data_IF_151217226681
#
_entry.id   IF_151217226681
#
_cell.length_a   1.000
_cell.length_b   1.000
_cell.length_c   1.000
_cell.angle_alpha   90.00
_cell.angle_beta   90.00
_cell.angle_gamma   90.00
#
_symmetry.space_group_name_H-M   'P 1'
#
loop_
_entity.id
_entity.type
_entity.pdbx_description
1 polymer ?
#
# COMPACT_ATOMS: atom_id res chain seq x y z
N UNK A 1 11.51 -16.55 -6.27
CA UNK A 1 11.43 -15.88 -5.74
C UNK A 1 10.53 -15.54 -5.14
N UNK A 2 10.69 -15.15 -3.39
CA UNK A 2 9.58 -14.86 -2.69
C UNK A 2 8.81 -13.44 -2.58
N UNK A 3 7.89 -13.00 -2.84
CA UNK A 3 7.12 -12.04 -2.89
C UNK A 3 6.88 -11.69 -1.50
N UNK A 4 7.74 -10.74 -1.06
CA UNK A 4 7.33 -10.18 0.15
C UNK A 4 6.40 -9.29 0.37
N UNK A 5 5.23 -9.58 1.31
CA UNK A 5 3.85 -8.75 1.47
C UNK A 5 3.97 -7.86 2.59
N UNK A 6 3.80 -6.43 2.67
CA UNK A 6 4.00 -5.38 3.91
C UNK A 6 2.28 -5.19 4.59
N UNK A 7 1.83 -5.26 5.47
CA UNK A 7 1.22 -4.02 6.12
C UNK A 7 1.23 -3.33 5.75
N UNK A 8 0.12 -2.12 5.99
CA UNK A 8 -0.48 -0.54 5.76
C UNK A 8 0.75 0.05 6.89
N UNK A 9 1.14 -0.27 7.89
CA UNK A 9 1.98 0.15 8.49
C UNK A 9 3.41 0.00 8.50
N UNK A 10 3.92 -0.94 8.05
CA UNK A 10 5.68 -0.92 6.91
C UNK A 10 5.73 -0.05 6.19
N UNK A 11 4.29 0.06 4.93
CA UNK A 11 4.42 0.93 4.11
C UNK A 11 4.27 2.35 4.62
N UNK A 12 3.41 2.56 5.57
CA UNK A 12 3.46 3.99 5.96
C UNK A 12 5.28 4.31 6.28
N UNK A 13 5.85 3.39 7.15
CA UNK A 13 7.24 3.76 7.68
C UNK A 13 8.10 3.82 6.19
N UNK A 14 8.08 2.99 5.10
CA UNK A 14 8.75 2.81 3.97
C UNK A 14 8.64 4.12 3.14
N UNK A 15 7.72 4.25 3.09
CA UNK A 15 7.39 5.32 2.18
C UNK A 15 7.65 7.03 2.72
N UNK A 16 7.57 6.77 4.33
CA UNK A 16 7.06 7.56 4.77
C UNK A 16 6.52 8.92 4.71
N UNK A 17 5.00 8.05 4.54
CA UNK A 17 3.36 9.03 4.57
C UNK A 17 2.38 8.20 6.01
N UNK A 18 2.06 9.48 6.21
CA UNK A 18 0.56 8.60 6.98
C UNK A 18 0.30 7.74 6.66
N UNK A 19 -0.09 7.23 7.72
CA UNK A 19 -1.00 5.83 7.41
C UNK A 19 -2.40 5.93 7.01
N UNK A 20 -3.19 7.51 7.44
CA UNK A 20 -4.18 8.03 6.86
C UNK A 20 -4.14 8.62 5.17
N UNK A 21 -2.76 9.01 4.79
CA UNK A 21 -2.75 8.78 3.50
C UNK A 21 -3.26 7.98 2.77
N UNK A 22 -2.29 6.58 3.20
CA UNK A 22 -2.76 5.46 2.17
C UNK A 22 -3.94 5.15 2.69
N UNK A 23 -5.06 5.05 3.71
CA UNK A 23 -6.22 4.90 3.57
C UNK A 23 -7.40 5.93 3.16
N UNK A 24 -6.99 7.29 2.81
CA UNK A 24 -7.23 7.96 1.93
C UNK A 24 -6.97 7.52 0.49
N UNK A 25 -6.12 7.20 -0.23
CA UNK A 25 -6.24 6.39 -1.33
C UNK A 25 -6.87 5.31 -1.28
N UNK A 26 -7.08 4.63 -0.27
CA UNK A 26 -7.80 3.34 -0.26
C UNK A 26 -9.43 3.89 -0.74
N UNK A 27 -9.47 5.00 0.48
CA UNK A 27 -10.88 5.23 0.29
C UNK A 27 -11.74 5.80 -1.03
N UNK A 28 -10.88 6.46 -1.93
CA UNK A 28 -11.09 7.05 -3.06
C UNK A 28 -10.69 6.13 -4.39
N UNK A 29 -10.42 4.76 -4.13
CA UNK A 29 -10.49 3.59 -4.67
C UNK A 29 -8.70 3.60 -5.87
N UNK A 30 -8.20 4.52 -5.62
CA UNK A 30 -6.64 4.46 -5.60
C UNK A 30 -5.68 3.28 -6.01
N UNK A 31 -6.27 2.02 -5.18
CA UNK A 31 -5.48 1.73 -4.64
C UNK A 31 -6.54 -0.07 -4.75
N UNK A 32 -6.97 -0.17 -6.03
CA UNK A 32 -7.99 -1.33 -6.62
C UNK A 32 -6.98 -2.72 -6.62
N UNK A 33 -5.44 -2.48 -7.10
CA UNK A 33 -4.31 -3.45 -7.60
C UNK A 33 -3.92 -4.22 -5.89
N UNK A 34 -3.94 -3.84 -4.98
CA UNK A 34 -3.04 -4.21 -3.55
C UNK A 34 -4.52 -5.47 -3.32
N UNK A 35 -3.85 -6.22 -3.27
CA UNK A 35 -4.41 -7.60 -2.75
C UNK A 35 -4.62 -7.39 -1.36
N UNK A 36 -5.76 -7.69 -0.77
CA UNK A 36 -6.33 -8.13 0.83
C UNK A 36 -6.56 -9.87 0.97
N UNK A 37 -6.03 -9.67 2.57
CA UNK A 37 -6.05 -10.95 2.77
C UNK A 37 -7.45 -11.68 3.33
N UNK A 38 -7.55 -13.09 3.96
CA UNK A 38 -8.87 -13.35 4.39
C UNK A 38 -9.36 -12.63 5.22
N UNK A 39 -8.78 -12.17 6.44
CA UNK A 39 -9.35 -11.21 7.12
C UNK A 39 -9.75 -9.66 6.66
N UNK A 40 -9.61 -9.94 5.37
CA UNK A 40 -10.06 -8.64 4.73
C UNK A 40 -9.12 -6.93 4.98
N UNK A 41 -8.06 -7.05 5.30
CA UNK A 41 -6.69 -6.40 5.47
C UNK A 41 -5.82 -6.38 4.23
N UNK A 42 -5.23 -5.08 3.90
CA UNK A 42 -4.48 -4.86 3.02
C UNK A 42 -3.34 -5.33 2.72
N UNK A 43 -2.79 -6.12 2.11
CA UNK A 43 -1.17 -6.58 1.43
C UNK A 43 -0.62 -5.74 0.21
N UNK A 44 0.45 -5.17 1.03
CA UNK A 44 1.31 -4.40 -1.01
C UNK A 44 2.28 -5.45 -0.18
N UNK A 45 2.49 -5.35 -1.69
CA UNK A 45 3.87 -6.02 -2.25
C UNK A 45 5.07 -5.31 -2.40
N UNK A 46 6.09 -5.19 -3.16
CA UNK A 46 7.16 -4.32 -3.39
C UNK A 46 6.41 -3.59 -4.66
N UNK A 47 5.90 -4.45 -5.77
CA UNK A 47 5.49 -3.54 -6.43
C UNK A 47 4.51 -2.85 -6.04
N UNK A 48 3.50 -2.63 -5.67
CA UNK A 48 2.67 -2.00 -5.01
C UNK A 48 3.11 -0.50 -4.34
N UNK A 49 4.32 -1.00 -3.68
CA UNK A 49 5.00 0.19 -2.85
C UNK A 49 5.55 0.83 -4.06
N UNK A 50 6.21 0.18 -5.24
CA UNK A 50 6.65 1.15 -5.91
C UNK A 50 5.96 1.98 -6.78
N UNK A 51 4.90 1.59 -6.85
CA UNK A 51 3.61 2.01 -8.12
C UNK A 51 2.82 3.30 -6.87
N UNK A 52 2.40 2.85 -5.58
CA UNK A 52 2.39 4.62 -4.73
C UNK A 52 3.43 5.32 -4.48
N UNK A 53 4.80 4.82 -4.93
CA UNK A 53 5.94 6.08 -4.92
C UNK A 53 5.44 6.87 -5.61
N UNK A 54 5.42 6.65 -7.10
CA UNK A 54 4.59 6.66 -8.15
C UNK A 54 3.70 8.31 -8.19
N UNK A 55 2.85 7.53 -7.51
CA UNK A 55 1.48 8.53 -7.24
C UNK A 55 1.70 9.33 -6.34
N UNK A 56 2.82 9.17 -5.16
CA UNK A 56 2.98 10.60 -4.45
C UNK A 56 3.67 11.47 -5.11
N UNK A 57 4.63 11.37 -6.03
CA UNK A 57 5.46 11.94 -6.13
C UNK A 57 5.17 12.98 -7.69
N UNK A 58 3.23 12.78 -8.04
CA UNK A 58 2.49 13.77 -8.70
C UNK A 58 1.78 15.08 -8.56
#
# INVERSE_FOLDING_TARGET
MTTAYYSIGEVSKRLNIPISTIRYYDKHGLLPFVRRTESGLRQFSDVDIDILTHIKCH
#
